data_IF_067467399816
#
_entry.id   IF_067467399816
#
_cell.length_a   1.000
_cell.length_b   1.000
_cell.length_c   1.000
_cell.angle_alpha   90.00
_cell.angle_beta   90.00
_cell.angle_gamma   90.00
#
_symmetry.space_group_name_H-M   'P 1'
#
loop_
_entity.id
_entity.type
_entity.pdbx_description
1 polymer ?
#
# COMPACT_ATOMS: atom_id res chain seq x y z
N UNK A 1 -13.38 9.49 -24.05
CA UNK A 1 -13.56 9.74 -22.71
C UNK A 1 -12.62 8.74 -21.95
N UNK A 2 -11.04 8.81 -21.39
CA UNK A 2 -10.41 7.94 -20.72
C UNK A 2 -11.13 7.30 -19.88
N UNK A 3 -11.41 6.25 -19.11
CA UNK A 3 -12.27 5.84 -17.89
C UNK A 3 -11.03 5.73 -16.85
N UNK A 4 -11.60 6.48 -15.93
CA UNK A 4 -10.52 6.49 -14.32
C UNK A 4 -10.20 5.09 -14.16
N UNK A 5 -9.13 5.02 -13.88
CA UNK A 5 -8.33 3.78 -13.46
C UNK A 5 -8.94 3.12 -12.34
N UNK A 6 -8.61 1.68 -12.66
CA UNK A 6 -8.78 0.73 -10.57
C UNK A 6 -7.53 1.18 -10.51
N UNK A 7 -7.07 0.93 -8.91
CA UNK A 7 -5.88 0.69 -8.44
C UNK A 7 -6.05 -0.52 -7.35
N UNK A 8 -4.59 -1.12 -7.92
CA UNK A 8 -4.83 -2.33 -6.54
C UNK A 8 -3.43 -2.17 -6.08
N UNK A 9 -3.43 -2.08 -4.45
CA UNK A 9 -2.27 -2.33 -3.42
C UNK A 9 -2.47 -3.67 -2.92
N UNK A 10 -0.97 -3.71 -2.77
CA UNK A 10 -0.41 -5.31 -1.45
C UNK A 10 0.20 -4.33 -0.88
N UNK A 11 0.17 -4.28 0.85
CA UNK A 11 0.33 -3.47 1.58
C UNK A 11 1.62 -4.95 2.35
N UNK A 12 3.11 -4.91 1.85
CA UNK A 12 3.77 -6.31 2.44
C UNK A 12 4.88 -5.86 3.63
N UNK A 13 4.98 -6.75 3.59
CA UNK A 13 6.34 -7.31 5.05
C UNK A 13 7.37 -6.24 4.59
N UNK A 14 7.67 -5.61 3.93
CA UNK A 14 9.02 -4.68 3.21
C UNK A 14 8.33 -3.58 3.06
N UNK A 15 7.31 -2.96 2.63
CA UNK A 15 6.69 -1.86 1.68
C UNK A 15 5.20 -2.40 0.80
N UNK A 16 4.78 -1.37 0.60
CA UNK A 16 3.35 -1.11 -0.26
C UNK A 16 3.80 -1.33 -1.42
N UNK A 17 3.21 -1.79 -2.39
CA UNK A 17 2.93 -1.74 -3.94
C UNK A 17 1.76 -1.61 -4.01
N UNK A 18 1.74 -0.58 -5.80
CA UNK A 18 0.35 -0.49 -6.07
C UNK A 18 0.75 -0.33 -7.44
N UNK A 19 -0.68 -0.84 -8.33
CA UNK A 19 -0.56 -0.55 -9.63
C UNK A 19 -1.72 0.39 -10.00
N UNK A 20 -1.93 1.03 -10.94
CA UNK A 20 -3.54 1.42 -11.95
C UNK A 20 -3.61 0.56 -13.13
N UNK A 21 -4.36 0.67 -13.26
CA UNK A 21 -4.80 -0.69 -14.73
C UNK A 21 -5.91 0.15 -15.26
N UNK A 22 -5.93 0.14 -16.38
CA UNK A 22 -7.77 0.82 -16.92
C UNK A 22 -8.81 -1.19 -17.27
N UNK A 23 -9.57 -0.92 -17.70
CA UNK A 23 -10.86 -1.71 -17.33
C UNK A 23 -10.42 -3.17 -17.91
N UNK A 24 -9.59 -2.85 -19.06
CA UNK A 24 -8.99 -4.25 -20.03
C UNK A 24 -7.56 -4.71 -19.19
N UNK A 25 -7.39 -4.06 -17.87
CA UNK A 25 -6.33 -4.64 -17.17
C UNK A 25 -4.70 -3.99 -18.09
N UNK A 26 -4.92 -3.14 -18.50
CA UNK A 26 -4.20 -2.85 -19.39
C UNK A 26 -2.98 -1.96 -18.23
N UNK A 27 -1.95 -2.03 -17.93
CA UNK A 27 -1.45 -1.04 -17.00
C UNK A 27 -0.97 0.46 -16.85
N UNK A 28 -1.15 1.03 -16.51
CA UNK A 28 -1.69 2.73 -16.42
C UNK A 28 -0.12 3.15 -15.70
N UNK A 29 0.46 2.48 -14.65
CA UNK A 29 1.22 3.17 -13.54
C UNK A 29 1.89 1.84 -12.57
N UNK A 30 2.56 2.03 -12.04
CA UNK A 30 3.55 1.72 -10.60
C UNK A 30 4.43 2.52 -9.73
N UNK A 31 3.79 1.92 -8.52
CA UNK A 31 4.63 2.97 -7.56
C UNK A 31 4.67 1.44 -6.18
N UNK A 32 5.93 1.56 -5.72
CA UNK A 32 6.47 1.20 -4.54
C UNK A 32 6.58 1.75 -3.62
N UNK A 33 6.63 1.79 -2.43
CA UNK A 33 7.14 2.69 -0.93
C UNK A 33 7.63 1.68 -0.26
N UNK A 34 9.18 1.63 0.33
CA UNK A 34 9.64 0.46 1.23
C UNK A 34 9.74 1.04 2.88
N UNK A 35 9.54 0.41 3.39
CA UNK A 35 9.60 0.88 4.95
C UNK A 35 10.34 -0.55 5.81
N UNK A 36 11.22 0.06 6.76
CA UNK A 36 11.79 -1.07 7.57
C UNK A 36 11.68 -2.30 8.26
N UNK A 37 11.98 -3.64 8.39
CA UNK A 37 11.58 -4.59 9.04
C UNK A 37 12.77 -4.38 10.54
N UNK A 38 12.08 -4.04 11.76
CA UNK A 38 12.49 -3.95 12.86
C UNK A 38 12.92 -5.47 13.49
N UNK A 39 14.11 -5.74 13.63
CA UNK A 39 14.42 -7.37 14.23
C UNK A 39 15.49 -7.16 15.61
N UNK A 40 14.98 -6.77 17.34
CA UNK A 40 15.57 -6.50 18.16
C UNK A 40 16.08 -7.20 18.63
N UNK A 41 16.02 -8.49 18.69
CA UNK A 41 16.00 -9.96 19.17
C UNK A 41 15.78 -11.18 17.88
N UNK A 42 16.81 -11.66 18.51
CA UNK A 42 16.59 -13.48 17.41
C UNK A 42 15.22 -14.00 17.35
N UNK A 43 14.39 -14.34 16.16
CA UNK A 43 13.14 -14.73 16.06
C UNK A 43 11.83 -13.47 16.06
N UNK A 44 12.53 -12.51 16.27
CA UNK A 44 11.46 -11.24 16.68
C UNK A 44 11.74 -10.85 14.60
N UNK A 45 10.30 -10.18 14.30
CA UNK A 45 9.89 -9.40 13.26
C UNK A 45 8.86 -8.39 13.46
N UNK A 46 9.11 -6.87 13.30
CA UNK A 46 7.92 -6.09 14.36
C UNK A 46 8.25 -5.09 13.05
N UNK A 47 7.06 -4.28 13.21
CA UNK A 47 6.96 -3.09 12.22
C UNK A 47 5.73 -2.22 12.77
N UNK A 48 6.52 -0.88 12.26
CA UNK A 48 5.28 0.23 12.86
C UNK A 48 3.87 0.51 11.91
N UNK A 49 3.10 0.49 12.41
CA UNK A 49 1.80 -0.14 11.69
C UNK A 49 1.39 1.76 10.89
N UNK A 50 2.63 2.83 11.68
CA UNK A 50 2.29 4.01 11.14
C UNK A 50 2.83 4.05 9.44
N UNK A 51 4.02 3.17 9.16
CA UNK A 51 4.90 2.82 7.92
C UNK A 51 4.17 2.73 7.19
N UNK A 52 3.01 1.72 7.56
CA UNK A 52 2.36 1.35 6.43
C UNK A 52 1.18 1.74 5.94
N UNK A 53 1.23 3.35 6.39
CA UNK A 53 -0.14 4.20 6.11
C UNK A 53 0.79 5.36 5.57
N UNK A 54 1.43 5.89 5.49
CA UNK A 54 2.29 6.38 5.26
C UNK A 54 3.05 6.09 4.06
N UNK A 55 3.46 5.21 3.57
CA UNK A 55 3.83 4.07 2.47
C UNK A 55 2.60 3.96 1.42
N UNK A 56 1.61 3.80 2.03
CA UNK A 56 0.14 3.69 1.57
C UNK A 56 -0.08 4.57 0.59
N UNK A 57 -0.49 6.12 1.52
CA UNK A 57 -0.11 7.69 0.90
C UNK A 57 0.40 8.30 -0.21
N UNK A 58 1.75 7.95 -0.30
CA UNK A 58 2.94 7.74 -1.22
C UNK A 58 2.55 7.31 -2.32
N UNK A 59 2.40 6.03 -2.21
CA UNK A 59 1.84 4.97 -3.29
C UNK A 59 0.49 5.12 -3.96
N UNK A 60 -0.55 6.24 -3.32
CA UNK A 60 -1.58 6.83 -3.90
C UNK A 60 -1.42 7.98 -4.42
N UNK A 61 -0.20 8.61 -4.04
CA UNK A 61 -0.30 9.77 -4.70
C UNK A 61 0.57 10.05 -5.58
N UNK A 62 1.27 8.95 -5.78
CA UNK A 62 2.47 8.70 -7.32
C UNK A 62 1.14 7.90 -8.33
N UNK A 63 0.58 7.23 -8.06
CA UNK A 63 -0.20 6.88 -8.80
C UNK A 63 -1.04 7.27 -9.82
N UNK A 64 -1.94 8.45 -8.60
CA UNK A 64 -2.58 9.63 -8.83
C UNK A 64 -2.07 10.79 -9.91
N UNK A 65 -1.07 10.98 -9.72
CA UNK A 65 -0.26 11.96 -10.56
C UNK A 65 0.05 11.31 -11.80
N UNK A 66 0.00 9.68 -11.78
CA UNK A 66 0.81 8.96 -13.64
C UNK A 66 -0.55 8.86 -13.93
N UNK A 67 -1.36 8.14 -13.52
CA UNK A 67 -2.60 7.86 -14.27
C UNK A 67 -3.72 8.46 -13.57
N UNK A 68 -4.25 9.64 -12.83
CA UNK A 68 -5.31 10.20 -12.19
C UNK A 68 -6.18 9.59 -11.22
N UNK A 69 -7.23 10.39 -10.97
CA UNK A 69 -8.19 10.00 -9.71
C UNK A 69 -8.57 8.42 -9.91
N UNK A 70 -8.22 7.80 -9.03
CA UNK A 70 -9.15 5.87 -9.19
C UNK A 70 -10.22 5.91 -8.69
N UNK A 71 -11.19 5.42 -9.78
CA UNK A 71 -12.51 4.97 -9.58
C UNK A 71 -12.72 4.13 -8.56
N UNK A 72 -11.89 2.67 -8.15
CA UNK A 72 -11.99 2.48 -7.21
C UNK A 72 -10.49 2.03 -7.02
N UNK A 73 -10.35 1.12 -5.66
CA UNK A 73 -9.15 0.71 -4.77
C UNK A 73 -9.14 -0.58 -4.25
N UNK A 74 -8.66 -1.69 -5.05
CA UNK A 74 -8.83 -3.29 -4.68
C UNK A 74 -7.35 -3.52 -3.37
N UNK A 75 -7.69 -3.99 -2.54
CA UNK A 75 -6.43 -4.20 -1.53
C UNK A 75 -6.29 -5.49 -1.44
N UNK A 76 -4.88 -5.78 -1.15
CA UNK A 76 -4.22 -6.97 -0.63
C UNK A 76 -3.41 -6.40 0.16
N UNK A 77 -2.69 -7.74 1.26
CA UNK A 77 -1.54 -6.90 2.19
C UNK A 77 -1.72 -8.39 3.34
N UNK A 78 -0.80 -8.59 3.90
CA UNK A 78 0.16 -9.03 4.79
C UNK A 78 -1.04 -9.65 5.83
N UNK A 79 -0.66 -10.96 6.35
CA UNK A 79 -1.68 -11.77 7.46
C UNK A 79 -0.75 -11.90 8.33
N UNK A 80 -1.71 -12.70 9.58
CA UNK A 80 -0.86 -13.19 10.65
C UNK A 80 0.47 -12.19 11.57
N UNK A 81 -0.27 -11.14 11.55
CA UNK A 81 0.22 -9.76 12.37
C UNK A 81 -0.31 -9.68 13.71
N UNK A 82 0.05 -9.16 14.58
CA UNK A 82 -0.48 -8.39 15.72
C UNK A 82 -0.26 -7.07 15.98
N UNK A 83 -1.82 -6.58 15.99
CA UNK A 83 -2.14 -4.57 16.07
C UNK A 83 -3.03 -4.87 17.16
N UNK A 84 -1.94 -4.17 18.08
CA UNK A 84 -3.01 -3.59 19.29
C UNK A 84 -3.06 -2.36 19.29
N UNK A 85 -4.11 -1.84 19.10
CA UNK A 85 -4.89 -0.57 19.03
C UNK A 85 -5.48 -0.02 20.97
N UNK A 86 -5.32 1.33 21.01
CA UNK A 86 -6.05 1.75 22.37
C UNK A 86 -7.54 2.17 21.75
N UNK A 87 -7.85 2.81 22.16
CA UNK A 87 -9.44 3.38 22.17
C UNK A 87 -9.21 4.99 21.36
N UNK A 88 -8.05 5.65 20.80
CA UNK A 88 -8.06 6.46 20.04
C UNK A 88 -7.37 5.87 18.75
N UNK A 89 -7.58 4.80 18.25
CA UNK A 89 -7.44 4.19 17.39
C UNK A 89 -5.83 4.06 16.93
N UNK A 90 -4.45 4.12 17.99
CA UNK A 90 -3.22 4.01 18.11
C UNK A 90 -2.95 2.92 18.39
#
# INVERSE_FOLDING_TARGET
>A
MTEAPLVGLDVGTSGVKGLAIDPEGTVLARAEWGYPLSTPQPGWAEQDPADWWEATEAVLAQLQADAGTPAGIGLSGQMHGLVALDNGDR
#
